data_IF_474088790818
#
_entry.id   IF_474088790818
#
_cell.length_a   1.000
_cell.length_b   1.000
_cell.length_c   1.000
_cell.angle_alpha   90.00
_cell.angle_beta   90.00
_cell.angle_gamma   90.00
#
_symmetry.space_group_name_H-M   'P 1'
#
loop_
_entity.id
_entity.type
_entity.pdbx_description
1 polymer ?
#
# COMPACT_ATOMS: atom_id res chain seq x y z
N UNK A 1 -27.97 -1.80 -9.82
CA UNK A 1 -27.43 -0.47 -10.80
C UNK A 1 -26.57 0.34 -9.86
N UNK A 2 -27.14 0.88 -8.61
CA UNK A 2 -26.51 1.74 -7.51
C UNK A 2 -25.18 0.62 -6.91
N UNK A 3 -25.82 -0.37 -6.84
CA UNK A 3 -24.85 -1.32 -5.93
C UNK A 3 -23.14 -1.36 -6.06
N UNK A 4 -23.16 -1.06 -7.63
CA UNK A 4 -21.78 -1.18 -8.37
C UNK A 4 -20.84 -0.34 -7.86
N UNK A 5 -21.56 1.25 -7.36
CA UNK A 5 -20.39 2.31 -7.23
C UNK A 5 -20.30 2.62 -5.64
N UNK A 6 -21.07 1.26 -5.08
CA UNK A 6 -21.18 1.65 -3.50
C UNK A 6 -19.66 0.72 -3.48
N UNK A 7 -20.66 -0.68 -4.18
CA UNK A 7 -19.30 -1.90 -3.83
C UNK A 7 -17.73 -1.50 -4.11
N UNK A 8 -17.77 -0.08 -5.07
CA UNK A 8 -16.33 0.19 -5.73
C UNK A 8 -15.89 1.16 -4.45
N UNK A 9 -16.51 1.91 -4.19
CA UNK A 9 -16.49 2.53 -3.53
C UNK A 9 -15.50 2.32 -1.76
N UNK A 10 -16.60 0.61 -1.76
CA UNK A 10 -16.20 0.95 -0.53
C UNK A 10 -14.66 -0.36 -0.76
N UNK A 11 -14.53 -1.02 -1.60
CA UNK A 11 -13.22 -1.22 -2.03
C UNK A 11 -12.13 -0.26 -2.26
N UNK A 12 -12.28 0.90 -2.25
CA UNK A 12 -11.40 2.07 -2.80
C UNK A 12 -10.97 2.24 -1.70
N UNK A 13 -12.05 2.43 -0.66
CA UNK A 13 -11.85 3.01 0.98
C UNK A 13 -11.32 2.03 2.06
N UNK A 14 -11.19 0.46 1.47
CA UNK A 14 -10.42 -0.80 1.79
C UNK A 14 -8.82 -0.66 1.76
N UNK A 15 -8.47 -0.22 0.58
CA UNK A 15 -7.96 -0.22 -0.13
C UNK A 15 -7.04 1.10 0.07
N UNK A 16 -7.39 2.09 0.39
CA UNK A 16 -6.89 3.68 1.09
C UNK A 16 -6.54 3.24 2.39
N UNK A 17 -7.36 2.49 2.99
CA UNK A 17 -7.42 2.62 4.97
C UNK A 17 -6.01 1.39 4.98
N UNK A 18 -5.79 0.33 3.71
CA UNK A 18 -4.40 -0.60 3.96
C UNK A 18 -3.14 -0.16 3.29
N UNK A 19 -3.21 0.62 2.38
CA UNK A 19 -2.30 1.60 1.96
C UNK A 19 -1.39 2.89 3.09
N UNK A 20 -2.68 3.50 3.87
CA UNK A 20 -2.10 4.49 4.49
C UNK A 20 -1.88 3.80 6.24
N UNK A 21 -2.56 2.72 6.94
CA UNK A 21 -2.62 2.09 8.18
C UNK A 21 -1.22 0.90 7.89
N UNK A 22 -1.34 0.14 7.34
CA UNK A 22 -0.17 -0.96 7.44
C UNK A 22 1.09 -0.29 7.20
N UNK A 23 1.42 0.56 5.98
CA UNK A 23 2.67 0.75 6.08
C UNK A 23 3.11 1.89 7.31
N UNK A 24 2.34 2.73 7.82
CA UNK A 24 2.33 3.79 8.91
C UNK A 24 2.56 3.08 10.12
N UNK A 25 1.95 1.85 10.08
CA UNK A 25 2.50 1.11 11.34
C UNK A 25 3.87 0.35 11.48
N UNK A 26 4.23 -0.16 10.42
CA UNK A 26 5.39 -0.53 10.05
C UNK A 26 6.26 0.40 9.83
N UNK A 27 5.99 1.25 10.00
CA UNK A 27 7.59 2.37 9.62
C UNK A 27 7.69 2.86 11.29
N UNK A 28 6.46 3.35 11.97
CA UNK A 28 6.28 3.54 13.20
C UNK A 28 7.11 2.47 14.36
N UNK A 29 6.40 0.92 14.22
CA UNK A 29 7.01 0.37 14.77
C UNK A 29 8.00 -0.32 14.64
N UNK A 30 8.95 -0.33 13.54
CA UNK A 30 10.27 -0.86 13.33
C UNK A 30 11.12 0.28 12.99
N UNK A 31 10.67 1.70 13.19
CA UNK A 31 11.76 2.84 12.89
C UNK A 31 12.67 2.90 14.09
N UNK A 32 12.95 2.48 14.87
CA UNK A 32 14.03 1.86 15.72
C UNK A 32 15.02 0.94 15.49
N UNK A 33 14.52 0.02 14.65
CA UNK A 33 15.28 -1.38 14.60
C UNK A 33 16.09 -0.96 13.23
N UNK A 34 15.14 0.01 12.10
CA UNK A 34 15.68 0.41 11.21
C UNK A 34 17.35 1.53 11.00
N UNK A 35 16.67 2.50 12.23
CA UNK A 35 18.04 3.06 12.67
C UNK A 35 19.07 2.37 12.80
N UNK A 36 18.77 1.26 13.97
CA UNK A 36 19.93 0.63 14.60
C UNK A 36 20.90 -0.39 13.40
N UNK A 37 20.21 -0.30 12.55
CA UNK A 37 21.23 -1.35 11.66
C UNK A 37 22.48 -0.76 10.69
N UNK A 38 23.54 -1.09 11.22
CA UNK A 38 24.98 -0.98 10.88
C UNK A 38 25.45 -2.01 9.89
N UNK A 39 26.29 -1.62 8.84
CA UNK A 39 27.34 -2.13 7.92
C UNK A 39 28.60 -2.12 8.80
N UNK A 40 29.86 -2.80 9.49
CA UNK A 40 30.94 -2.74 9.42
C UNK A 40 31.22 -2.00 10.64
N UNK A 41 30.00 -1.55 11.27
CA UNK A 41 29.78 -0.60 12.52
C UNK A 41 29.34 0.87 12.26
N UNK A 42 29.29 0.81 10.67
CA UNK A 42 28.76 2.31 10.01
C UNK A 42 27.25 2.01 9.94
N UNK A 43 26.48 3.07 10.32
CA UNK A 43 25.01 3.10 10.08
C UNK A 43 24.29 3.13 8.74
N UNK A 44 23.26 2.39 8.72
CA UNK A 44 22.97 2.01 6.97
C UNK A 44 21.94 3.48 6.73
N UNK A 45 22.04 4.48 6.47
CA UNK A 45 21.15 5.62 6.66
C UNK A 45 20.06 5.16 5.24
N UNK A 46 20.77 4.38 4.49
CA UNK A 46 20.59 4.78 2.42
C UNK A 46 19.12 3.78 2.81
N UNK A 47 19.22 2.54 3.75
CA UNK A 47 17.83 2.02 3.79
C UNK A 47 16.54 2.53 4.40
N UNK A 48 17.15 2.92 5.75
CA UNK A 48 16.05 3.92 6.28
C UNK A 48 15.18 4.96 5.36
N UNK A 49 16.23 5.66 4.88
CA UNK A 49 15.64 6.62 3.40
C UNK A 49 14.68 5.51 2.56
N UNK A 50 14.71 4.64 2.33
CA UNK A 50 14.34 4.07 1.33
C UNK A 50 12.92 3.10 1.50
N UNK A 51 13.11 3.17 3.34
CA UNK A 51 11.93 2.63 3.73
C UNK A 51 10.89 4.00 3.67
N UNK A 52 11.59 4.84 4.21
CA UNK A 52 10.60 6.28 4.44
C UNK A 52 9.95 7.06 3.14
N UNK A 53 11.01 6.31 1.88
CA UNK A 53 10.26 6.97 0.70
C UNK A 53 9.10 5.67 0.52
N UNK A 54 9.36 4.41 0.28
CA UNK A 54 7.92 3.74 0.11
C UNK A 54 6.96 4.32 0.98
N UNK A 55 7.08 4.94 2.25
CA UNK A 55 5.84 4.51 3.29
C UNK A 55 5.36 5.91 2.36
N UNK A 56 5.92 7.41 2.50
CA UNK A 56 5.12 8.26 1.26
C UNK A 56 5.05 8.28 0.47
N UNK A 57 5.31 6.64 -0.39
CA UNK A 57 4.85 6.64 -1.91
C UNK A 57 3.08 5.87 -1.58
N UNK A 58 3.01 5.06 -0.50
CA UNK A 58 2.04 3.93 0.22
C UNK A 58 1.05 5.30 0.71
N UNK A 59 1.34 6.24 1.35
CA UNK A 59 0.35 7.43 1.52
C UNK A 59 0.06 8.33 0.30
N UNK A 60 0.47 8.45 -0.79
CA UNK A 60 0.03 8.84 -1.59
C UNK A 60 -0.93 7.94 -2.85
N UNK A 61 -0.66 6.88 -2.73
CA UNK A 61 -1.60 6.07 -3.06
C UNK A 61 -3.08 5.69 -2.19
N UNK A 62 -2.57 5.78 -1.01
CA UNK A 62 -3.80 6.45 0.02
C UNK A 62 -5.02 7.07 -0.47
N UNK A 63 -3.99 8.69 -0.87
CA UNK A 63 -4.85 9.56 -1.35
C UNK A 63 -5.71 9.31 -2.58
N UNK A 64 -5.08 8.39 -3.35
CA UNK A 64 -5.41 8.62 -4.89
C UNK A 64 -7.25 7.74 -4.82
N UNK A 65 -6.70 6.53 -4.02
CA UNK A 65 -7.86 5.50 -3.00
C UNK A 65 -9.10 6.22 -3.14
N UNK A 66 -8.30 6.95 -1.70
CA UNK A 66 -9.91 8.02 -1.28
C UNK A 66 -10.20 9.02 -1.97
N UNK A 67 -9.44 9.68 -3.35
CA UNK A 67 -10.32 10.51 -4.23
C UNK A 67 -10.86 10.16 -5.23
N UNK A 68 -10.74 8.31 -5.52
CA UNK A 68 -11.54 7.69 -6.16
C UNK A 68 -12.55 7.11 -5.50
N UNK A 69 -12.52 6.90 -4.36
CA UNK A 69 -13.75 6.58 -3.52
C UNK A 69 -15.08 7.65 -3.38
N UNK A 70 -14.31 8.75 -3.13
CA UNK A 70 -15.41 10.08 -3.62
C UNK A 70 -15.98 9.85 -5.11
N UNK A 71 -15.27 10.00 -6.04
CA UNK A 71 -15.91 9.71 -7.44
C UNK A 71 -16.64 8.61 -7.57
N UNK A 72 -16.90 7.42 -6.74
CA UNK A 72 -17.13 6.35 -7.14
C UNK A 72 -18.59 6.63 -6.28
N UNK A 73 -19.21 7.38 -5.40
CA UNK A 73 -20.05 7.53 -4.46
C UNK A 73 -20.21 8.83 -5.56
N UNK A 74 -19.83 9.85 -6.21
CA UNK A 74 -20.48 10.70 -6.66
C UNK A 74 -20.91 10.84 -8.36
N UNK A 75 -20.41 9.82 -9.27
CA UNK A 75 -20.67 8.89 -10.33
C UNK A 75 -21.77 8.37 -10.09
N UNK A 76 -22.49 7.49 -9.13
CA UNK A 76 -22.98 6.21 -8.79
C UNK A 76 -24.78 6.31 -9.97
N UNK A 77 -25.05 7.75 -10.00
CA UNK A 77 -26.08 8.62 -10.70
C UNK A 77 -26.28 8.45 -12.15
N UNK A 78 -24.94 8.55 -12.76
CA UNK A 78 -25.06 9.10 -13.96
C UNK A 78 -23.79 8.11 -14.69
N UNK A 79 -24.38 6.41 -14.80
CA UNK A 79 -23.89 5.56 -15.10
C UNK A 79 -23.51 5.51 -16.92
N UNK A 80 -23.84 5.96 -17.37
CA UNK A 80 -22.77 6.74 -19.07
C UNK A 80 -21.29 6.86 -18.67
N UNK A 81 -20.50 7.19 -17.49
CA UNK A 81 -19.11 7.59 -17.23
C UNK A 81 -19.10 6.17 -16.61
N UNK A 82 -18.68 5.02 -17.14
CA UNK A 82 -18.27 3.84 -17.06
C UNK A 82 -16.80 4.06 -16.33
N UNK A 83 -15.75 2.78 -15.49
CA UNK A 83 -15.20 2.99 -14.28
C UNK A 83 -13.82 3.82 -14.91
N UNK A 84 -13.17 5.12 -14.78
CA UNK A 84 -12.03 5.48 -14.70
C UNK A 84 -10.71 4.94 -14.96
N UNK A 85 -10.70 4.55 -16.54
CA UNK A 85 -9.69 3.81 -16.88
C UNK A 85 -8.67 3.35 -16.34
N UNK A 86 -7.91 4.75 -15.31
CA UNK A 86 -6.90 4.73 -15.10
C UNK A 86 -6.90 3.94 -13.44
N UNK A 87 -8.56 3.86 -13.42
CA UNK A 87 -8.75 3.16 -11.25
C UNK A 87 -8.95 1.80 -11.68
N UNK A 88 -8.98 1.12 -12.91
CA UNK A 88 -8.66 -0.11 -13.53
C UNK A 88 -7.66 -0.64 -13.87
N UNK A 89 -6.60 0.11 -14.38
CA UNK A 89 -5.04 -0.35 -14.59
C UNK A 89 -4.72 0.15 -13.44
N UNK A 90 -4.77 1.20 -12.64
CA UNK A 90 -3.65 1.49 -11.10
C UNK A 90 -3.85 -0.22 -10.49
N UNK A 91 -5.72 -0.10 -10.21
CA UNK A 91 -6.03 -1.62 -9.10
C UNK A 91 -4.78 -2.68 -9.37
N UNK A 92 -5.06 -2.98 -10.79
CA UNK A 92 -4.22 -4.05 -11.09
C UNK A 92 -2.90 -4.05 -10.89
N UNK A 93 -2.09 -2.76 -11.49
CA UNK A 93 -0.57 -2.84 -11.40
C UNK A 93 -0.60 -2.70 -9.71
N UNK A 94 -0.90 -2.37 -9.10
CA UNK A 94 -1.09 -2.20 -7.45
C UNK A 94 -1.24 -3.55 -7.02
N UNK A 95 -2.29 -4.57 -7.56
CA UNK A 95 -2.15 -5.78 -6.97
C UNK A 95 -0.68 -6.36 -7.52
N UNK A 96 -0.45 -6.67 -8.76
CA UNK A 96 0.68 -7.42 -9.43
C UNK A 96 1.72 -6.57 -8.60
N UNK A 97 1.78 -5.33 -8.13
CA UNK A 97 3.43 -5.34 -7.44
C UNK A 97 3.37 -6.10 -5.94
N UNK A 98 1.70 -5.32 -5.23
CA UNK A 98 2.01 -6.22 -3.96
C UNK A 98 2.35 -7.96 -3.86
N UNK A 99 1.58 -8.67 -4.94
CA UNK A 99 1.85 -10.24 -5.08
C UNK A 99 3.52 -10.64 -5.08
N UNK A 100 3.93 -9.62 -6.42
CA UNK A 100 5.56 -9.48 -6.53
C UNK A 100 6.30 -9.50 -5.15
N UNK A 101 6.00 -8.49 -4.19
CA UNK A 101 6.64 -8.06 -3.38
C UNK A 101 6.59 -9.40 -2.03
N UNK A 102 5.32 -9.90 -2.38
CA UNK A 102 5.11 -10.98 -1.26
C UNK A 102 5.63 -12.24 -1.82
N UNK A 103 5.95 -12.33 -3.05
CA UNK A 103 6.74 -13.63 -3.32
C UNK A 103 8.22 -13.57 -3.26
N UNK A 104 8.56 -12.03 -3.42
CA UNK A 104 9.72 -11.77 -3.46
C UNK A 104 10.27 -11.61 -1.76
N UNK A 105 9.45 -11.17 -0.99
CA UNK A 105 10.03 -11.37 0.01
C UNK A 105 9.67 -12.85 0.60
N UNK A 106 8.83 -13.59 -0.03
CA UNK A 106 8.70 -15.16 0.75
C UNK A 106 10.06 -16.01 0.34
N UNK A 107 10.73 -15.68 -1.05
CA UNK A 107 11.94 -16.39 -1.51
C UNK A 107 12.99 -15.45 -0.71
N UNK A 108 13.24 -14.64 -0.28
CA UNK A 108 14.19 -13.99 0.50
C UNK A 108 14.36 -14.29 2.13
N UNK A 109 13.07 -14.30 2.44
CA UNK A 109 13.05 -14.34 4.25
C UNK A 109 12.80 -15.88 4.51
N UNK A 110 11.89 -16.29 3.63
CA UNK A 110 11.41 -18.04 4.11
C UNK A 110 9.86 -17.60 5.19
N UNK A 111 9.44 -16.31 4.44
CA UNK A 111 8.51 -16.02 5.49
C UNK A 111 7.26 -15.26 4.48
N UNK A 112 6.08 -15.11 5.18
CA UNK A 112 4.79 -14.64 4.29
C UNK A 112 5.07 -12.82 5.29
N UNK A 113 4.87 -12.33 4.40
CA UNK A 113 5.43 -10.83 4.50
C UNK A 113 4.57 -9.92 5.46
N UNK A 114 3.74 -10.36 5.96
CA UNK A 114 2.37 -10.21 7.02
C UNK A 114 2.39 -11.19 8.14
N UNK A 115 2.75 -12.31 8.27
CA UNK A 115 3.26 -13.11 9.77
C UNK A 115 3.83 -13.03 9.93
N UNK A 116 5.24 -12.44 9.76
CA UNK A 116 6.32 -12.31 10.19
C UNK A 116 6.19 -11.72 11.74
N UNK A 117 5.80 -10.80 11.32
CA UNK A 117 5.36 -9.76 13.52
C UNK A 117 6.96 -9.94 14.20
N UNK A 118 7.87 -9.75 13.62
CA UNK A 118 8.97 -9.88 14.42
C UNK A 118 10.17 -8.79 13.05
N UNK A 119 11.27 -8.50 13.71
CA UNK A 119 12.24 -8.00 13.14
C UNK A 119 13.28 -8.92 11.99
N UNK A 120 13.27 -9.06 10.90
CA UNK A 120 14.02 -10.19 10.47
C UNK A 120 15.29 -10.26 11.30
N UNK A 121 15.67 -11.41 11.71
CA UNK A 121 16.83 -12.01 12.88
C UNK A 121 18.34 -11.52 11.90
#
# INVERSE_FOLDING_TARGET
MAWKGFAWSFVFVLSGLIFSVIPTYLIVAFWQWLNSLTLNGEPIYTLSLFMLFLWIVCLLIAVIYFVASVRAIVQRKNEDLGIPKGVKGFGVGAVLLIITFMVLWYIFMNEIAFFAWRPPA
#
